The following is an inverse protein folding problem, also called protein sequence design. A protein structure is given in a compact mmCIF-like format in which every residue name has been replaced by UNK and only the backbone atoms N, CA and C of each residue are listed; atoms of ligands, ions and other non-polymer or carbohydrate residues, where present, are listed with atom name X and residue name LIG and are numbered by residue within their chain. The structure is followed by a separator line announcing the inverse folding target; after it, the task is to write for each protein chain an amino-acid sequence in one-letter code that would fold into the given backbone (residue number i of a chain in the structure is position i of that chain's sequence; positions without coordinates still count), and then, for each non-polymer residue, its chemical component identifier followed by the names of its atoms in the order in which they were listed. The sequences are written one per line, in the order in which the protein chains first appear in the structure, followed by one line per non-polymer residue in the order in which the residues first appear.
data_IF_377301995056
#
_entry.id   IF_377301995056
#
_cell.length_a   1.000
_cell.length_b   1.000
_cell.length_c   1.000
_cell.angle_alpha   90.00
_cell.angle_beta   90.00
_cell.angle_gamma   90.00
#
_symmetry.space_group_name_H-M   'P 1'
#
loop_
_entity.id
_entity.type
_entity.pdbx_description
1 polymer ?
#
# COMPACT_ATOMS: atom_id res chain seq x y z
N UNK A 1 -15.65 67.92 -67.00
CA UNK A 1 -14.36 67.07 -66.16
C UNK A 1 -14.41 66.80 -65.01
N UNK A 2 -15.21 67.82 -63.91
CA UNK A 2 -15.05 67.71 -62.52
C UNK A 2 -15.92 66.04 -62.04
N UNK A 3 -17.09 66.40 -62.93
CA UNK A 3 -18.09 65.11 -62.55
C UNK A 3 -17.25 63.72 -62.84
N UNK A 4 -16.57 63.38 -64.12
CA UNK A 4 -15.51 62.15 -63.87
C UNK A 4 -14.63 61.71 -62.60
N UNK A 5 -14.08 62.89 -62.42
CA UNK A 5 -12.81 62.84 -61.04
C UNK A 5 -13.92 62.25 -60.21
N UNK A 6 -14.89 62.82 -59.71
CA UNK A 6 -15.65 62.63 -58.63
C UNK A 6 -16.20 60.93 -58.65
N UNK A 7 -16.81 60.65 -60.22
CA UNK A 7 -17.57 59.38 -60.40
C UNK A 7 -16.03 58.23 -60.31
N UNK A 8 -15.07 58.83 -60.16
CA UNK A 8 -13.65 58.04 -60.10
C UNK A 8 -13.07 57.40 -59.13
N UNK A 9 -13.34 58.66 -58.37
CA UNK A 9 -12.87 59.06 -56.54
C UNK A 9 -14.25 58.40 -55.71
N UNK A 10 -15.10 58.14 -56.19
CA UNK A 10 -16.42 57.60 -55.83
C UNK A 10 -16.75 55.99 -55.80
N UNK A 11 -16.19 55.59 -57.10
CA UNK A 11 -15.51 54.13 -57.30
C UNK A 11 -14.34 53.66 -56.69
N UNK A 12 -13.91 53.99 -56.30
CA UNK A 12 -11.96 53.84 -55.72
C UNK A 12 -12.66 53.95 -54.03
N UNK A 13 -12.95 54.88 -53.51
CA UNK A 13 -13.63 54.65 -51.91
C UNK A 13 -14.81 53.95 -51.83
N UNK A 14 -15.65 52.98 -52.93
CA UNK A 14 -16.21 51.96 -52.63
C UNK A 14 -15.53 51.00 -52.76
N UNK A 15 -15.05 51.12 -53.21
CA UNK A 15 -13.37 49.46 -53.58
C UNK A 15 -12.93 49.38 -52.29
N UNK A 16 -12.47 50.52 -51.98
CA UNK A 16 -11.63 50.21 -50.97
C UNK A 16 -12.27 50.40 -49.50
N UNK A 17 -13.51 50.62 -49.01
CA UNK A 17 -14.58 49.95 -48.81
C UNK A 17 -14.99 48.53 -48.42
N UNK A 18 -15.24 48.06 -49.54
CA UNK A 18 -15.50 46.48 -49.92
C UNK A 18 -14.18 45.51 -49.43
N UNK A 19 -13.30 46.08 -50.12
CA UNK A 19 -11.97 45.09 -49.94
C UNK A 19 -11.51 45.45 -48.47
N UNK A 20 -11.50 46.23 -47.61
CA UNK A 20 -11.51 46.27 -46.09
C UNK A 20 -12.83 45.46 -45.58
N UNK A 21 -13.89 45.57 -46.32
CA UNK A 21 -14.69 44.72 -45.40
C UNK A 21 -14.58 42.60 -45.42
N UNK A 22 -14.01 42.87 -46.99
CA UNK A 22 -13.56 41.31 -46.66
C UNK A 22 -12.48 40.93 -46.15
N UNK A 23 -11.22 42.22 -46.31
CA UNK A 23 -10.09 41.65 -45.53
C UNK A 23 -10.12 41.65 -43.99
N UNK A 24 -11.43 42.61 -43.43
CA UNK A 24 -11.43 41.96 -41.68
C UNK A 24 -12.54 40.81 -41.80
N UNK A 25 -13.07 40.65 -42.26
CA UNK A 25 -14.04 39.39 -42.57
C UNK A 25 -13.15 37.77 -42.73
N UNK A 26 -12.29 37.61 -43.14
CA UNK A 26 -11.29 36.46 -43.57
C UNK A 26 -10.23 36.67 -42.84
N UNK A 27 -9.80 38.28 -41.86
CA UNK A 27 -8.89 37.99 -40.81
C UNK A 27 -9.60 37.60 -39.61
N UNK A 28 -10.64 37.58 -39.04
CA UNK A 28 -11.46 37.21 -38.44
C UNK A 28 -11.87 35.92 -38.15
N UNK A 29 -12.44 35.41 -39.54
CA UNK A 29 -12.43 34.03 -39.51
C UNK A 29 -11.34 33.08 -39.64
N UNK A 30 -9.81 33.79 -39.70
CA UNK A 30 -8.71 33.26 -39.74
C UNK A 30 -8.48 32.88 -38.14
N UNK A 31 -8.26 34.00 -37.43
CA UNK A 31 -8.60 34.07 -36.23
C UNK A 31 -9.40 33.31 -35.29
N UNK A 32 -10.20 33.03 -35.60
CA UNK A 32 -11.78 32.19 -35.04
C UNK A 32 -11.11 30.99 -35.12
N UNK A 33 -10.61 30.66 -36.25
CA UNK A 33 -10.08 29.14 -36.82
C UNK A 33 -8.82 28.73 -35.90
N UNK A 34 -8.08 29.50 -35.72
CA UNK A 34 -6.98 29.81 -35.24
C UNK A 34 -7.25 29.32 -33.70
N UNK A 35 -7.82 30.24 -33.14
CA UNK A 35 -7.95 30.28 -31.78
C UNK A 35 -9.39 28.91 -31.13
N UNK A 36 -10.03 28.36 -32.20
CA UNK A 36 -10.66 27.22 -32.11
C UNK A 36 -9.70 25.80 -31.84
N UNK A 37 -8.89 26.28 -33.00
CA UNK A 37 -8.05 24.67 -32.89
C UNK A 37 -6.83 24.84 -31.80
N UNK A 38 -6.47 25.60 -31.65
CA UNK A 38 -5.67 25.90 -30.36
C UNK A 38 -6.28 25.41 -29.22
N UNK A 39 -7.66 25.75 -29.08
CA UNK A 39 -8.52 25.07 -27.95
C UNK A 39 -8.97 23.69 -27.97
N UNK A 40 -8.88 23.58 -28.92
CA UNK A 40 -9.41 22.11 -29.63
C UNK A 40 -7.95 20.76 -28.93
N UNK A 41 -7.20 21.74 -29.53
CA UNK A 41 -5.72 20.93 -29.16
C UNK A 41 -5.40 21.00 -27.90
N UNK A 42 -5.81 22.11 -26.86
CA UNK A 42 -5.72 21.97 -25.30
C UNK A 42 -6.63 20.99 -24.62
N UNK A 43 -8.03 20.85 -25.22
CA UNK A 43 -8.96 20.50 -24.84
C UNK A 43 -8.23 18.77 -24.50
N UNK A 44 -8.15 18.06 -25.70
CA UNK A 44 -7.45 17.40 -26.57
C UNK A 44 -6.09 16.54 -25.72
N UNK A 45 -5.45 17.71 -24.90
CA UNK A 45 -4.28 17.24 -24.34
C UNK A 45 -4.68 17.47 -23.23
N UNK A 46 -5.36 18.14 -22.20
CA UNK A 46 -5.85 17.91 -21.13
C UNK A 46 -6.77 16.33 -20.84
N UNK A 47 -7.31 16.05 -21.64
CA UNK A 47 -8.40 14.81 -22.19
C UNK A 47 -7.15 13.40 -21.68
N UNK A 48 -6.00 13.86 -22.73
CA UNK A 48 -4.99 12.49 -22.83
C UNK A 48 -4.78 12.49 -21.33
N UNK A 49 -4.20 13.49 -20.97
CA UNK A 49 -3.44 13.75 -19.15
C UNK A 49 -4.01 13.15 -18.15
N UNK A 50 -5.84 13.80 -18.19
CA UNK A 50 -6.31 12.70 -17.42
C UNK A 50 -6.90 11.45 -17.35
N UNK A 51 -6.75 11.04 -18.77
CA UNK A 51 -6.73 9.65 -19.06
C UNK A 51 -5.34 9.01 -18.40
N UNK A 52 -3.95 9.41 -18.92
CA UNK A 52 -2.91 9.00 -18.13
C UNK A 52 -2.93 9.47 -16.68
N UNK A 53 -3.35 10.21 -15.86
CA UNK A 53 -3.53 10.06 -14.41
C UNK A 53 -4.65 8.61 -14.08
N UNK A 54 -5.82 9.00 -14.51
CA UNK A 54 -6.33 7.81 -14.37
C UNK A 54 -6.01 6.10 -14.27
N UNK A 55 -5.07 5.94 -15.61
CA UNK A 55 -4.50 4.97 -15.97
C UNK A 55 -3.54 4.57 -14.75
N UNK A 56 -2.78 5.67 -14.34
CA UNK A 56 -1.22 5.54 -13.47
C UNK A 56 -2.26 5.50 -12.12
N UNK A 57 -3.01 6.13 -11.54
CA UNK A 57 -3.55 5.80 -10.35
C UNK A 57 -4.12 4.60 -10.02
N UNK A 58 -5.20 4.14 -10.83
CA UNK A 58 -5.54 2.37 -10.97
C UNK A 58 -4.41 1.41 -10.85
N UNK A 59 -3.72 1.56 -11.65
CA UNK A 59 -2.33 0.79 -11.62
C UNK A 59 -1.55 0.43 -10.44
N UNK A 60 -1.23 1.80 -9.62
CA UNK A 60 -0.95 1.97 -8.36
C UNK A 60 -1.64 1.77 -7.13
N UNK A 61 -3.46 1.40 -7.39
CA UNK A 61 -3.88 1.54 -6.47
C UNK A 61 -4.12 -0.05 -6.62
N UNK A 62 -3.97 -0.78 -8.20
CA UNK A 62 -3.98 -2.16 -8.19
C UNK A 62 -2.50 -2.71 -7.37
N UNK A 63 -1.56 -2.16 -7.86
CA UNK A 63 -0.58 -2.59 -7.32
C UNK A 63 -0.33 -2.84 -5.24
N UNK A 64 -1.03 -1.36 -4.59
CA UNK A 64 -1.28 -1.70 -3.48
C UNK A 64 -1.85 -2.63 -2.84
N UNK A 65 -3.24 -2.64 -3.74
CA UNK A 65 -4.01 -3.92 -2.86
C UNK A 65 -3.36 -5.10 -3.59
N UNK A 66 -2.13 -5.65 -4.33
CA UNK A 66 -1.89 -6.83 -4.14
C UNK A 66 -0.93 -6.93 -3.45
N UNK A 67 -0.13 -5.81 -2.99
CA UNK A 67 0.71 -6.72 -1.81
C UNK A 67 0.32 -5.51 -0.39
N UNK A 68 -1.43 -5.41 -0.92
CA UNK A 68 -1.71 -5.36 1.09
C UNK A 68 -2.38 -7.10 1.25
N UNK A 69 -2.71 -7.39 0.29
CA UNK A 69 -3.34 -8.98 0.23
C UNK A 69 -1.98 -9.78 1.03
N UNK A 70 -1.10 -9.48 -0.01
CA UNK A 70 0.39 -10.38 0.01
C UNK A 70 0.73 -10.26 1.78
N UNK A 71 0.97 -9.34 2.22
CA UNK A 71 1.26 -8.69 3.42
C UNK A 71 0.11 -9.23 4.74
N UNK A 72 -1.12 -9.43 4.50
CA UNK A 72 -2.24 -10.21 5.07
C UNK A 72 -2.07 -11.22 5.24
N UNK A 73 -1.69 -12.20 3.92
CA UNK A 73 -1.26 -13.13 4.09
C UNK A 73 0.00 -13.60 4.71
N UNK A 74 1.09 -13.15 4.91
CA UNK A 74 1.53 -13.31 5.66
C UNK A 74 1.87 -13.46 7.39
N UNK A 75 0.55 -12.37 7.89
CA UNK A 75 0.10 -12.11 9.12
C UNK A 75 -0.20 -13.56 9.83
N UNK A 76 -1.34 -14.11 8.53
CA UNK A 76 -1.56 -15.49 8.59
C UNK A 76 -0.58 -16.55 9.19
N UNK A 77 0.57 -16.66 7.90
CA UNK A 77 1.30 -17.46 8.54
C UNK A 77 2.29 -17.25 9.62
N UNK A 78 2.11 -16.37 9.89
CA UNK A 78 2.66 -16.07 11.29
C UNK A 78 1.92 -16.25 12.52
N UNK A 79 0.71 -15.80 11.96
CA UNK A 79 -0.54 -16.39 12.96
C UNK A 79 -0.60 -17.89 13.66
N UNK A 80 -0.66 -18.66 12.47
CA UNK A 80 -0.15 -20.16 12.14
C UNK A 80 0.90 -20.85 13.30
N UNK A 81 1.84 -19.98 12.36
CA UNK A 81 3.32 -20.84 13.18
C UNK A 81 3.57 -20.57 14.35
N UNK A 82 3.08 -19.41 14.75
CA UNK A 82 3.19 -18.97 16.19
C UNK A 82 2.52 -19.53 17.21
N UNK A 83 0.77 -20.14 16.57
CA UNK A 83 0.12 -20.81 17.33
C UNK A 83 0.73 -22.34 17.28
N UNK A 84 1.08 -23.17 16.46
CA UNK A 84 1.78 -24.45 16.33
C UNK A 84 3.14 -24.11 17.35
N UNK A 85 3.41 -23.16 17.48
CA UNK A 85 4.78 -23.34 18.30
C UNK A 85 4.07 -23.13 19.90
N UNK A 86 3.56 -22.34 20.08
CA UNK A 86 2.75 -22.60 21.60
C UNK A 86 1.86 -23.15 21.83
N UNK A 87 0.67 -23.88 21.08
CA UNK A 87 0.45 -25.41 21.52
C UNK A 87 1.55 -26.35 21.65
N UNK A 88 2.41 -26.57 20.87
CA UNK A 88 3.50 -28.06 21.22
C UNK A 88 4.50 -27.34 22.40
N UNK A 89 4.52 -26.01 22.91
CA UNK A 89 5.29 -25.28 24.10
C UNK A 89 4.00 -25.59 25.48
N UNK A 90 2.63 -25.64 25.49
CA UNK A 90 1.50 -26.19 26.50
C UNK A 90 1.45 -27.74 26.66
N UNK A 91 1.79 -28.50 25.56
CA UNK A 91 1.30 -29.80 25.44
C UNK A 91 2.69 -30.42 26.04
N UNK A 92 4.13 -29.72 26.04
CA UNK A 92 5.21 -30.63 26.59
C UNK A 92 4.93 -29.50 28.19
N UNK A 93 4.58 -28.64 28.91
CA UNK A 93 4.60 -28.59 29.83
C UNK A 93 3.83 -29.75 31.00
N UNK A 94 2.81 -30.42 29.96
CA UNK A 94 2.10 -31.42 31.05
C UNK A 94 2.92 -32.88 31.00
N UNK A 95 3.82 -33.23 30.28
CA UNK A 95 4.61 -34.48 30.20
C UNK A 95 6.13 -34.43 30.62
N UNK A 96 6.78 -33.38 30.16
CA UNK A 96 8.07 -32.93 30.26
C UNK A 96 8.39 -33.06 28.77
N UNK A 97 9.53 -32.05 28.53
CA UNK A 97 10.16 -32.29 27.54
C UNK A 97 10.83 -33.24 27.20
N UNK A 98 10.62 -34.58 26.26
CA UNK A 98 11.44 -35.28 25.44
C UNK A 98 12.44 -34.77 24.39
N UNK A 99 13.79 -35.34 24.27
CA UNK A 99 14.25 -34.97 23.32
C UNK A 99 13.97 -35.13 22.01
N UNK A 100 12.87 -35.71 21.54
CA UNK A 100 12.21 -35.67 20.26
C UNK A 100 10.89 -34.66 20.29
N UNK A 101 10.72 -34.43 21.69
CA UNK A 101 9.76 -33.17 21.15
C UNK A 101 10.30 -31.94 21.05
N UNK A 102 11.54 -31.50 21.51
CA UNK A 102 12.61 -30.56 21.71
C UNK A 102 12.57 -30.29 20.30
N UNK A 103 13.05 -31.23 19.30
CA UNK A 103 13.49 -31.11 18.06
C UNK A 103 12.22 -30.04 17.38
N UNK A 104 10.85 -31.03 17.56
CA UNK A 104 9.87 -30.56 16.96
C UNK A 104 9.65 -29.43 17.55
N UNK A 105 9.88 -28.77 18.72
CA UNK A 105 9.84 -27.71 18.99
C UNK A 105 10.81 -26.19 18.50
N UNK A 106 11.62 -26.96 18.38
CA UNK A 106 12.68 -26.06 17.44
C UNK A 106 12.87 -26.06 16.09
N UNK A 107 12.17 -26.66 15.37
CA UNK A 107 11.40 -26.81 13.96
C UNK A 107 10.03 -25.83 14.25
N UNK A 108 9.58 -25.54 15.31
CA UNK A 108 7.83 -24.58 15.11
C UNK A 108 9.09 -23.46 15.19
N UNK A 109 9.81 -23.09 16.45
CA UNK A 109 10.67 -21.96 16.61
C UNK A 109 11.36 -21.21 15.77
N UNK A 110 11.88 -22.14 14.63
CA UNK A 110 12.58 -21.61 13.35
C UNK A 110 11.78 -21.07 12.26
N UNK A 111 10.27 -21.71 12.07
CA UNK A 111 9.42 -21.53 10.89
C UNK A 111 8.94 -20.16 11.90
N UNK A 112 8.76 -19.84 12.53
CA UNK A 112 8.14 -18.78 13.83
C UNK A 112 8.89 -17.52 13.18
N UNK A 113 9.93 -18.05 13.53
CA UNK A 113 11.40 -16.98 13.16
C UNK A 113 11.47 -16.23 11.91
N UNK A 114 11.41 -17.20 10.80
CA UNK A 114 11.34 -17.29 9.43
C UNK A 114 10.11 -16.20 8.91
N UNK A 115 8.94 -16.78 9.30
CA UNK A 115 7.65 -16.19 9.12
C UNK A 115 7.58 -14.91 9.52
N UNK A 116 8.54 -14.49 10.90
CA UNK A 116 8.50 -13.11 10.62
C UNK A 116 9.57 -11.90 10.36
N UNK A 117 10.52 -12.68 10.34
CA UNK A 117 11.27 -12.14 9.36
C UNK A 117 10.89 -12.07 7.63
N UNK A 118 10.50 -12.70 7.23
CA UNK A 118 9.82 -12.54 6.23
C UNK A 118 8.77 -11.71 5.74
N UNK A 119 7.67 -11.43 6.86
CA UNK A 119 6.64 -10.49 7.00
C UNK A 119 7.29 -8.82 7.02
N UNK A 120 8.59 -9.06 8.09
CA UNK A 120 9.26 -7.62 8.46
C UNK A 120 9.70 -7.27 6.99
N UNK A 121 10.68 -8.00 6.71
CA UNK A 121 10.91 -7.83 5.03
C UNK A 121 10.08 -6.97 3.99
N UNK A 122 8.98 -8.07 4.20
CA UNK A 122 8.03 -7.08 3.23
C UNK A 122 7.59 -6.10 3.18
N UNK A 123 7.36 -6.07 4.79
CA UNK A 123 6.63 -4.68 5.19
C UNK A 123 7.72 -3.28 4.75
N UNK A 124 8.81 -3.48 5.43
CA UNK A 124 9.79 -2.96 5.03
C UNK A 124 9.87 -2.17 3.96
N UNK A 125 10.43 -3.57 2.63
CA UNK A 125 10.28 -3.39 1.17
C UNK A 125 8.73 -2.32 0.97
N UNK A 126 8.38 -2.29 1.43
CA UNK A 126 7.08 -1.67 1.15
C UNK A 126 5.90 -0.37 1.97
N UNK A 127 6.67 -0.23 3.05
CA UNK A 127 6.43 0.96 3.41
C UNK A 127 5.67 2.13 3.12
N UNK A 128 5.89 2.42 1.81
CA UNK A 128 5.29 3.85 1.34
C UNK A 128 3.96 3.41 0.95
N UNK A 129 2.86 2.04 1.26
CA UNK A 129 1.94 1.61 0.42
C UNK A 129 0.96 1.72 2.01
N UNK A 130 1.57 1.49 2.84
CA UNK A 130 0.55 1.52 4.17
C UNK A 130 0.40 2.90 4.89
N UNK A 131 -0.68 2.74 5.67
CA UNK A 131 -0.56 4.42 6.81
C UNK A 131 0.15 3.65 8.04
N UNK A 132 0.57 5.57 8.70
CA UNK A 132 1.54 5.64 9.79
C UNK A 132 0.95 4.72 10.90
N UNK A 133 -0.30 4.38 11.06
CA UNK A 133 -0.99 3.81 12.29
C UNK A 133 -0.69 2.43 12.08
N UNK A 134 -0.88 1.43 10.52
CA UNK A 134 -0.28 0.05 10.54
C UNK A 134 1.16 0.43 10.76
N UNK A 135 1.91 1.06 10.89
CA UNK A 135 3.63 0.91 11.01
C UNK A 135 3.71 0.87 12.31
N UNK A 136 3.13 1.95 13.20
CA UNK A 136 3.12 1.65 14.50
C UNK A 136 2.15 0.60 15.23
N UNK A 137 1.74 -0.02 15.04
CA UNK A 137 1.04 -1.11 15.38
C UNK A 137 1.82 -2.45 14.63
N UNK A 138 2.42 -2.35 13.94
CA UNK A 138 3.15 -3.01 13.43
C UNK A 138 4.90 -3.04 14.44
N UNK A 139 5.04 -2.09 15.14
CA UNK A 139 6.29 -2.00 15.80
C UNK A 139 5.94 -2.16 17.21
N UNK A 140 4.69 -2.05 17.36
CA UNK A 140 4.29 -2.73 18.65
C UNK A 140 4.52 -4.35 18.73
N UNK A 141 3.89 -5.42 17.65
CA UNK A 141 3.97 -6.56 17.37
C UNK A 141 5.51 -6.47 17.45
N UNK A 142 6.46 -5.68 16.84
CA UNK A 142 7.71 -6.16 16.43
C UNK A 142 8.24 -6.57 18.32
N UNK A 143 7.92 -5.76 19.19
CA UNK A 143 8.22 -5.43 20.50
C UNK A 143 7.61 -6.41 20.99
N UNK A 144 6.47 -6.75 21.59
CA UNK A 144 5.85 -8.36 22.05
C UNK A 144 6.55 -9.42 21.75
N UNK A 145 6.79 -9.38 20.06
CA UNK A 145 7.11 -10.87 19.52
C UNK A 145 8.50 -11.23 19.82
N UNK A 146 9.53 -10.11 19.29
CA UNK A 146 10.65 -10.39 19.62
C UNK A 146 10.73 -10.39 21.55
N UNK A 147 10.61 -9.81 22.19
CA UNK A 147 10.24 -9.90 23.66
C UNK A 147 9.30 -11.19 23.94
N UNK A 148 8.98 -11.87 23.50
CA UNK A 148 8.11 -13.02 24.17
C UNK A 148 8.99 -14.20 23.21
N UNK A 149 9.05 -14.41 21.35
CA UNK A 149 9.20 -15.29 20.99
C UNK A 149 11.26 -16.01 21.50
N UNK A 150 11.59 -14.48 21.65
CA UNK A 150 13.20 -15.17 22.04
C UNK A 150 13.72 -15.20 23.32
N UNK A 151 12.29 -14.73 24.27
CA UNK A 151 12.51 -15.52 25.97
C UNK A 151 12.34 -16.59 26.31
N UNK A 152 11.41 -17.05 25.74
CA UNK A 152 10.74 -18.14 25.26
C UNK A 152 11.97 -19.17 24.67
N UNK A 153 12.21 -19.29 23.86
CA UNK A 153 13.63 -19.95 23.34
C UNK A 153 14.33 -19.47 24.13
N UNK A 154 15.44 -18.74 24.96
CA UNK A 154 16.61 -18.50 25.52
C UNK A 154 15.77 -19.71 27.15
N UNK A 155 14.56 -19.51 27.27
CA UNK A 155 14.77 -20.78 28.28
C UNK A 155 14.28 -21.61 28.07
N UNK A 156 14.11 -22.10 27.15
CA UNK A 156 13.63 -23.62 26.93
C UNK A 156 15.12 -24.06 26.76
N UNK A 157 15.97 -23.04 25.71
CA UNK A 157 17.53 -24.10 25.97
C UNK A 157 18.34 -24.30 27.15
N UNK A 158 18.09 -22.64 27.79
CA UNK A 158 18.38 -23.13 29.22
C UNK A 158 18.31 -24.22 30.33
N UNK A 159 16.54 -24.34 30.18
CA UNK A 159 16.35 -25.35 30.81
C UNK A 159 16.64 -26.78 30.27
N UNK A 160 16.94 -26.71 29.12
CA UNK A 160 17.37 -27.83 28.97
C UNK A 160 19.20 -28.30 28.77
N UNK A 161 19.02 -27.29 29.12
CA UNK A 161 21.32 -27.29 28.96
C UNK A 161 21.46 -27.74 30.82
N UNK A 162 19.97 -27.22 31.62
CA UNK A 162 20.50 -27.31 32.84
C UNK A 162 19.79 -28.74 33.73
N UNK A 163 19.47 -29.59 32.90
CA UNK A 163 18.63 -31.23 33.20
C UNK A 163 18.04 -31.41 34.47
N UNK A 164 18.64 -30.56 35.55
CA UNK A 164 18.22 -30.87 36.78
C UNK A 164 17.41 -30.40 37.65
N UNK A 165 16.82 -29.00 37.44
CA UNK A 165 16.33 -28.64 38.12
C UNK A 165 14.41 -28.90 37.56
N UNK A 166 13.40 -28.64 38.42
CA UNK A 166 11.98 -28.81 38.56
C UNK A 166 11.56 -27.02 38.22
N UNK A 167 12.27 -26.55 36.98
CA UNK A 167 12.18 -25.17 36.76
C UNK A 167 10.97 -25.69 35.97
N UNK A 168 9.79 -25.69 36.14
CA UNK A 168 8.53 -25.45 36.04
C UNK A 168 8.22 -24.08 35.09
N UNK A 169 8.03 -23.46 33.86
CA UNK A 169 7.58 -22.40 33.11
C UNK A 169 6.02 -21.98 34.16
N UNK A 170 5.98 -21.29 34.63
CA UNK A 170 4.40 -19.88 35.15
C UNK A 170 3.94 -20.06 34.07
N UNK A 171 2.68 -20.86 33.92
CA UNK A 171 1.88 -21.16 32.96
C UNK A 171 1.05 -19.73 32.54
N UNK A 172 1.15 -18.71 33.48
CA UNK A 172 0.38 -17.80 33.46
C UNK A 172 1.43 -16.49 33.10
N UNK A 173 2.46 -16.38 33.19
CA UNK A 173 3.64 -15.56 32.02
C UNK A 173 3.18 -16.11 30.66
N UNK A 174 3.17 -17.35 30.33
CA UNK A 174 2.89 -17.71 28.74
C UNK A 174 1.60 -17.04 28.24
N UNK A 175 0.67 -17.57 28.78
CA UNK A 175 -0.85 -16.98 28.67
C UNK A 175 -0.96 -15.63 28.35
N UNK A 176 -0.48 -14.80 28.78
CA UNK A 176 -0.48 -13.35 28.96
C UNK A 176 0.52 -12.76 27.68
N UNK A 177 1.03 -13.51 27.27
CA UNK A 177 2.14 -13.23 26.29
C UNK A 177 1.61 -13.58 25.18
N UNK A 178 0.96 -14.78 24.64
CA UNK A 178 0.11 -15.08 23.44
C UNK A 178 -0.97 -14.23 23.98
N UNK A 179 -1.80 -14.55 24.85
CA UNK A 179 -2.88 -13.36 24.56
C UNK A 179 -2.71 -11.86 23.81
N UNK A 180 -1.44 -11.10 24.55
CA UNK A 180 -1.07 -10.07 23.59
C UNK A 180 -0.69 -9.96 22.02
N UNK A 181 -0.08 -11.04 21.78
CA UNK A 181 0.40 -11.29 20.41
C UNK A 181 -0.85 -11.43 19.62
N UNK A 182 -1.95 -12.16 20.19
CA UNK A 182 -3.00 -12.64 19.81
C UNK A 182 -3.79 -11.43 19.08
N UNK A 183 -3.86 -10.86 20.24
CA UNK A 183 -4.49 -9.29 20.30
C UNK A 183 -3.78 -7.84 19.36
N UNK A 184 -2.81 -8.10 19.01
CA UNK A 184 -1.53 -7.58 17.97
C UNK A 184 -1.71 -7.90 16.81
N UNK A 185 -1.86 -9.21 16.63
CA UNK A 185 -1.69 -9.94 15.20
C UNK A 185 -3.22 -9.41 14.84
N UNK A 186 -4.57 -9.49 15.66
CA UNK A 186 -5.90 -9.17 15.66
C UNK A 186 -6.26 -7.64 15.04
N UNK A 187 -5.54 -6.79 15.71
CA UNK A 187 -5.69 -5.54 15.09
C UNK A 187 -4.64 -5.21 14.06
N UNK A 188 -3.92 -5.72 13.63
CA UNK A 188 -2.97 -5.75 12.13
C UNK A 188 -3.93 -6.25 11.26
N UNK A 189 -4.62 -7.31 11.32
CA UNK A 189 -5.07 -7.91 10.57
C UNK A 189 -6.99 -7.03 10.15
N UNK A 190 -6.91 -6.43 11.23
CA UNK A 190 -8.52 -5.51 11.10
C UNK A 190 -8.04 -4.09 10.41
N UNK A 191 -6.97 -3.78 10.76
CA UNK A 191 -6.68 -2.71 9.83
C UNK A 191 -6.01 -2.39 8.86
N UNK A 192 -5.55 -3.65 8.21
CA UNK A 192 -5.49 -4.21 6.90
C UNK A 192 -6.40 -4.31 6.08
N UNK A 193 -7.93 -5.11 7.06
CA UNK A 193 -8.62 -5.31 6.04
C UNK A 193 -9.52 -4.18 5.64
N UNK A 194 -9.77 -3.06 6.88
CA UNK A 194 -10.47 -1.69 6.69
C UNK A 194 -9.60 -0.78 5.80
N UNK A 195 -8.60 -1.03 5.47
CA UNK A 195 -7.59 -0.46 3.98
C UNK A 195 -8.08 -0.64 3.23
N UNK A 196 -7.45 -2.16 2.98
CA UNK A 196 -8.33 -2.89 1.74
C UNK A 196 -9.53 -2.40 1.29
N UNK A 197 -10.65 -2.84 2.13
CA UNK A 197 -12.19 -2.35 1.83
C UNK A 197 -11.91 -0.87 1.23
N UNK A 198 -11.24 0.04 2.17
CA UNK A 198 -11.43 1.72 1.45
C UNK A 198 -10.69 1.96 -0.26
N UNK A 199 -9.80 0.96 -0.27
CA UNK A 199 -9.30 0.84 -1.83
C UNK A 199 -10.43 0.19 -2.70
N UNK A 200 -10.86 -0.98 -2.46
CA UNK A 200 -11.90 -1.60 -3.26
C UNK A 200 -13.32 -0.87 -3.19
N UNK A 201 -13.33 0.07 -2.42
CA UNK A 201 -14.40 0.95 -2.69
C UNK A 201 -15.83 0.21 -1.77
N UNK A 202 -15.52 -0.62 -0.55
CA UNK A 202 -16.58 -0.67 0.51
C UNK A 202 -16.20 -0.67 2.07
#
# INVERSE_FOLDING_TARGET
MIENIFNVLGILFLGTGISYLILKYLSQKIFENYIQRRFEKYKNQLEKELITHQILFSSLQKERADVTKEIFSSILKLEDSTYRYTVTFNQNQLGGVKLDNYTVHMNHLDSTLTSYTELNKKINDNEIYFSAVFIDELRKLHNVYVNTILDLGRKIETNIINLNNDSFFEPEYFKTKNDLLDQNINQLKNILSTEFRKLIGV
#
